data_IF_571514407764
#
_entry.id   IF_571514407764
#
_cell.length_a   1.000
_cell.length_b   1.000
_cell.length_c   1.000
_cell.angle_alpha   90.00
_cell.angle_beta   90.00
_cell.angle_gamma   90.00
#
_symmetry.space_group_name_H-M   'P 1'
#
loop_
_entity.id
_entity.type
_entity.pdbx_description
1 polymer ?
#
# COMPACT_ATOMS: atom_id res chain seq x y z
N UNK A 1 28.51 13.22 -27.08
CA UNK A 1 28.17 12.57 -26.30
C UNK A 1 26.62 11.74 -26.29
N UNK A 2 25.91 10.59 -27.25
CA UNK A 2 24.79 10.38 -27.62
C UNK A 2 23.94 10.07 -25.57
N UNK A 3 22.92 11.50 -25.66
CA UNK A 3 22.47 11.18 -24.47
C UNK A 3 21.19 9.85 -25.05
N UNK A 4 21.36 8.95 -25.32
CA UNK A 4 19.81 8.06 -25.13
C UNK A 4 20.84 6.68 -24.21
N UNK A 5 21.81 6.41 -23.44
CA UNK A 5 21.89 5.67 -22.45
C UNK A 5 21.07 5.59 -21.34
N UNK A 6 20.06 4.42 -21.34
CA UNK A 6 18.81 4.96 -20.08
C UNK A 6 20.16 4.20 -18.92
N UNK A 7 20.96 3.84 -18.44
CA UNK A 7 21.92 3.71 -17.03
C UNK A 7 22.50 4.65 -17.13
N UNK A 8 23.54 5.15 -17.83
CA UNK A 8 24.23 6.85 -17.60
C UNK A 8 22.99 7.76 -17.16
N UNK A 9 21.70 7.80 -17.52
CA UNK A 9 21.02 8.87 -16.94
C UNK A 9 20.44 8.60 -15.86
N UNK A 10 19.97 7.33 -15.33
CA UNK A 10 20.21 6.99 -14.04
C UNK A 10 21.26 7.50 -13.28
N UNK A 11 22.72 6.84 -13.08
CA UNK A 11 23.82 7.11 -13.02
C UNK A 11 23.62 8.64 -12.52
N UNK A 12 23.74 9.46 -13.54
CA UNK A 12 23.85 10.90 -13.39
C UNK A 12 22.43 11.52 -12.69
N UNK A 13 21.18 11.45 -12.73
CA UNK A 13 20.64 11.40 -11.46
C UNK A 13 21.03 11.11 -10.04
N UNK A 14 21.31 10.01 -9.76
CA UNK A 14 21.92 9.43 -8.69
C UNK A 14 22.81 10.54 -7.61
N UNK A 15 24.12 10.53 -8.76
CA UNK A 15 24.93 10.99 -8.61
C UNK A 15 24.69 12.77 -8.46
N UNK A 16 23.45 13.76 -9.20
CA UNK A 16 23.10 15.00 -8.61
C UNK A 16 22.71 14.36 -7.26
N UNK A 17 21.33 13.63 -6.92
CA UNK A 17 21.03 13.70 -5.60
C UNK A 17 21.69 12.96 -4.36
N UNK A 18 22.67 12.27 -4.75
CA UNK A 18 24.12 12.33 -3.44
C UNK A 18 25.21 13.75 -3.60
N UNK A 19 25.21 14.52 -4.48
CA UNK A 19 25.46 15.82 -4.60
C UNK A 19 24.65 16.97 -3.57
N UNK A 20 23.60 16.77 -3.38
CA UNK A 20 22.43 17.78 -2.77
C UNK A 20 22.39 17.18 -0.95
N UNK A 21 22.35 15.87 -1.03
CA UNK A 21 22.46 15.20 0.30
C UNK A 21 23.29 15.28 0.74
N UNK A 22 24.03 15.26 0.44
CA UNK A 22 26.06 15.22 1.06
C UNK A 22 25.57 16.92 1.62
N UNK A 23 25.42 18.22 0.45
CA UNK A 23 25.09 19.31 0.88
C UNK A 23 24.32 19.48 2.55
N UNK A 24 22.91 18.96 2.06
CA UNK A 24 21.94 18.87 2.93
C UNK A 24 22.39 18.35 4.61
N UNK A 25 23.26 17.50 4.43
CA UNK A 25 23.89 16.50 5.76
C UNK A 25 24.63 17.60 6.20
N UNK A 26 25.32 18.41 5.47
CA UNK A 26 26.79 19.24 6.13
C UNK A 26 25.39 20.27 6.69
N UNK A 27 24.96 21.28 5.87
CA UNK A 27 23.87 22.12 6.51
C UNK A 27 23.14 21.80 7.60
N UNK A 28 23.07 20.27 7.94
CA UNK A 28 21.71 19.51 8.54
C UNK A 28 21.45 20.03 9.91
N UNK A 29 20.40 20.15 10.02
CA UNK A 29 19.54 20.55 11.51
C UNK A 29 18.14 19.64 11.75
N UNK A 30 17.87 19.53 13.01
CA UNK A 30 16.48 18.89 12.81
C UNK A 30 15.37 19.66 12.03
N UNK A 31 15.67 21.02 12.66
CA UNK A 31 14.65 22.03 12.17
C UNK A 31 14.60 22.32 10.11
N UNK A 32 15.64 22.05 9.98
CA UNK A 32 15.79 22.26 8.40
C UNK A 32 15.58 20.87 7.91
N UNK A 33 15.15 19.64 8.42
CA UNK A 33 14.84 17.90 8.02
C UNK A 33 13.34 18.27 8.46
N UNK A 34 13.11 18.92 9.70
CA UNK A 34 11.39 19.07 9.18
C UNK A 34 10.87 19.98 8.45
N UNK A 35 11.45 21.00 7.98
CA UNK A 35 10.61 21.88 7.40
C UNK A 35 11.07 21.51 5.78
N UNK A 36 12.13 20.76 5.23
CA UNK A 36 11.98 20.03 3.92
C UNK A 36 10.35 18.96 3.31
N UNK A 37 10.28 18.30 5.14
CA UNK A 37 9.47 17.24 4.99
C UNK A 37 8.06 18.29 4.94
N UNK A 38 7.90 19.02 6.08
CA UNK A 38 6.70 19.88 5.98
C UNK A 38 5.83 20.46 4.76
N UNK A 39 7.46 20.94 3.65
CA UNK A 39 6.86 21.50 2.32
C UNK A 39 6.58 20.68 1.22
N UNK A 40 7.26 19.25 1.75
CA UNK A 40 6.93 18.00 0.64
C UNK A 40 4.58 17.93 1.26
N UNK A 41 4.70 17.61 2.37
CA UNK A 41 3.17 17.44 3.23
C UNK A 41 2.36 18.53 2.55
N UNK A 42 2.96 19.84 2.82
CA UNK A 42 1.90 21.02 1.89
C UNK A 42 1.48 20.64 0.67
N UNK A 43 2.76 20.12 -0.09
CA UNK A 43 2.74 20.70 -1.33
C UNK A 43 1.79 19.24 -1.93
N UNK A 44 1.03 18.39 -0.97
CA UNK A 44 0.09 17.39 -1.80
C UNK A 44 -1.25 17.92 -1.09
N UNK A 45 -1.23 18.64 0.41
CA UNK A 45 -2.19 18.36 1.16
C UNK A 45 -2.78 19.67 0.71
N UNK A 46 -2.34 20.77 0.05
CA UNK A 46 -2.97 21.34 -0.32
C UNK A 46 -4.12 21.51 -1.60
N UNK A 47 -5.56 22.34 -1.00
CA UNK A 47 -6.69 21.65 -1.55
C UNK A 47 -6.56 21.49 -3.01
N UNK A 48 -5.88 22.52 -4.20
CA UNK A 48 -6.20 23.08 -5.28
C UNK A 48 -5.17 21.53 -5.59
N UNK A 49 -4.12 21.74 -5.08
CA UNK A 49 -3.01 20.67 -5.48
C UNK A 49 -3.45 19.13 -5.41
N UNK A 50 -4.23 19.01 -4.17
CA UNK A 50 -4.78 17.62 -3.63
C UNK A 50 -5.29 16.96 -4.94
N UNK A 51 -6.46 18.03 -5.07
CA UNK A 51 -7.78 17.83 -6.27
C UNK A 51 -6.80 17.55 -7.48
N UNK A 52 -6.27 18.32 -8.35
CA UNK A 52 -5.38 18.18 -9.08
C UNK A 52 -4.64 17.36 -9.33
N UNK A 53 -3.91 16.70 -8.48
CA UNK A 53 -2.97 15.36 -7.95
C UNK A 53 -4.48 13.86 -8.46
N UNK A 54 -5.05 14.16 -7.96
CA UNK A 54 -6.33 13.01 -7.48
C UNK A 54 -7.11 13.04 -8.94
N UNK A 55 -7.53 14.24 -9.44
CA UNK A 55 -8.01 13.92 -11.04
C UNK A 55 -7.14 13.71 -12.04
N UNK A 56 -5.97 13.35 -11.82
CA UNK A 56 -5.23 13.53 -12.94
C UNK A 56 -4.38 11.96 -12.11
N UNK A 57 -4.62 11.38 -11.39
CA UNK A 57 -4.25 10.48 -10.79
C UNK A 57 -5.22 8.65 -11.41
N UNK A 58 -6.89 9.69 -11.27
CA UNK A 58 -7.88 8.77 -11.91
C UNK A 58 -8.02 8.70 -13.68
N UNK A 59 -7.12 10.17 -14.09
CA UNK A 59 -7.48 10.35 -15.58
C UNK A 59 -6.17 9.06 -16.21
N UNK A 60 -4.53 9.37 -16.07
CA UNK A 60 -3.95 8.19 -16.38
C UNK A 60 -3.49 7.34 -16.07
N UNK A 61 -4.31 6.45 -15.18
CA UNK A 61 -4.56 5.47 -14.93
C UNK A 61 -5.45 4.57 -14.65
N UNK A 62 -6.47 4.99 -15.03
CA UNK A 62 -8.08 4.69 -15.19
C UNK A 62 -8.06 3.83 -13.23
N UNK A 63 -7.65 3.95 -12.47
CA UNK A 63 -7.78 3.28 -10.80
C UNK A 63 -8.10 4.26 -10.08
N UNK A 64 -9.44 3.82 -9.13
CA UNK A 64 -9.73 4.03 -7.82
C UNK A 64 -10.94 5.23 -8.70
N UNK A 65 -10.95 6.41 -7.28
CA UNK A 65 -11.84 7.56 -7.83
C UNK A 65 -11.49 9.14 -7.48
N UNK A 66 -12.07 9.76 -7.63
CA UNK A 66 -11.54 11.04 -7.17
C UNK A 66 -11.46 11.18 -5.85
N UNK A 67 -12.71 11.40 -5.11
CA UNK A 67 -12.94 11.45 -3.96
C UNK A 67 -12.44 11.21 -2.80
N UNK A 68 -12.01 9.49 -2.82
CA UNK A 68 -11.47 9.10 -1.96
C UNK A 68 -9.98 9.08 -2.45
N UNK A 69 -9.42 9.91 -3.46
CA UNK A 69 -8.01 9.93 -3.34
C UNK A 69 -7.55 11.32 -2.85
N UNK A 70 -8.42 11.83 -3.23
CA UNK A 70 -8.38 13.36 -2.03
C UNK A 70 -8.06 13.38 -0.77
N UNK A 71 -9.37 12.28 0.07
CA UNK A 71 -9.20 11.60 1.31
C UNK A 71 -8.12 10.93 1.70
N UNK A 72 -7.46 10.31 0.80
CA UNK A 72 -6.11 9.46 0.31
C UNK A 72 -5.18 10.07 1.03
N UNK A 73 -4.93 11.33 -0.08
CA UNK A 73 -3.69 11.82 -0.16
C UNK A 73 -3.56 12.54 1.38
N UNK A 74 -4.93 13.27 1.85
CA UNK A 74 -4.58 14.08 2.55
C UNK A 74 -4.96 13.42 3.82
N UNK A 75 -5.19 12.24 4.13
CA UNK A 75 -5.29 11.32 5.55
C UNK A 75 -4.05 11.02 5.84
N UNK A 76 -3.44 10.38 4.53
CA UNK A 76 -2.17 9.58 4.83
C UNK A 76 -1.39 10.37 5.49
N UNK A 77 -0.89 11.57 4.65
CA UNK A 77 -0.24 12.51 4.92
C UNK A 77 -0.30 13.47 6.00
N UNK A 78 -1.37 13.80 6.10
CA UNK A 78 -2.12 14.52 7.70
C UNK A 78 -1.39 13.66 9.00
N UNK A 79 -1.56 12.07 8.91
CA UNK A 79 -1.54 10.97 9.78
C UNK A 79 0.06 10.97 9.99
N UNK A 80 0.38 10.94 8.88
CA UNK A 80 2.60 10.61 8.59
C UNK A 80 3.14 11.98 9.76
N UNK A 81 2.38 13.33 9.20
CA UNK A 81 3.14 14.03 9.71
C UNK A 81 3.00 14.53 11.65
N UNK A 82 1.64 13.48 11.80
CA UNK A 82 1.61 13.61 13.25
C UNK A 82 2.21 12.64 13.97
N UNK A 83 2.65 11.55 13.78
CA UNK A 83 3.92 10.89 13.70
C UNK A 83 5.26 10.73 13.97
N UNK A 84 5.36 11.33 12.91
CA UNK A 84 6.45 11.89 13.03
C UNK A 84 7.51 13.06 13.30
N UNK A 85 6.22 14.29 13.54
CA UNK A 85 6.51 15.61 13.90
C UNK A 85 7.75 15.54 15.26
N UNK A 86 7.52 14.68 16.06
CA UNK A 86 8.71 15.30 16.94
C UNK A 86 9.62 13.72 17.02
N UNK A 87 9.40 13.14 16.48
CA UNK A 87 10.57 12.12 15.87
C UNK A 87 11.72 12.75 15.70
N UNK A 88 13.22 12.89 16.95
CA UNK A 88 14.33 13.05 16.98
C UNK A 88 14.77 11.92 15.34
N UNK A 89 15.63 13.03 14.93
CA UNK A 89 16.08 11.87 13.53
C UNK A 89 17.76 12.61 12.90
N UNK A 90 18.46 13.55 13.44
CA UNK A 90 19.49 14.72 13.77
C UNK A 90 20.40 14.71 15.01
N UNK A 91 21.72 13.94 14.84
CA UNK A 91 22.65 13.84 15.92
C UNK A 91 22.37 13.30 17.24
N UNK A 92 22.68 13.48 18.36
CA UNK A 92 21.94 12.32 19.14
C UNK A 92 20.81 12.38 19.53
N UNK A 93 20.37 11.23 19.64
CA UNK A 93 18.56 11.02 19.21
C UNK A 93 18.16 10.19 21.25
N UNK A 94 19.50 9.67 21.45
CA UNK A 94 19.45 8.83 23.06
C UNK A 94 20.56 9.01 23.41
N UNK A 95 21.12 9.28 24.92
CA UNK A 95 22.15 8.78 25.76
C UNK A 95 21.38 8.33 27.03
N UNK A 96 21.99 7.34 26.86
CA UNK A 96 21.54 6.36 28.31
C UNK A 96 22.86 6.17 29.44
N UNK A 97 22.73 6.75 30.32
CA UNK A 97 24.63 6.94 30.94
C UNK A 97 24.02 5.85 31.95
N UNK A 98 22.57 4.95 32.25
CA UNK A 98 23.37 3.54 33.17
C UNK A 98 23.80 2.32 32.01
N UNK A 99 23.29 2.34 30.78
CA UNK A 99 23.84 1.40 29.65
C UNK A 99 25.33 2.14 29.10
N UNK A 100 25.88 3.50 29.41
CA UNK A 100 26.87 4.12 28.76
C UNK A 100 27.09 3.74 27.13
N UNK A 101 25.41 3.90 26.59
CA UNK A 101 24.98 4.21 24.82
C UNK A 101 24.65 5.18 24.71
N UNK A 102 25.26 5.72 23.53
CA UNK A 102 24.78 7.33 22.97
C UNK A 102 24.23 6.53 21.71
N UNK A 103 23.09 6.61 20.80
CA UNK A 103 22.56 6.72 19.96
C UNK A 103 22.72 7.78 18.59
N UNK A 104 22.86 8.05 17.78
CA UNK A 104 23.16 9.29 16.86
C UNK A 104 22.51 9.00 15.66
N UNK A 105 21.33 9.70 15.29
CA UNK A 105 20.84 9.81 13.77
C UNK A 105 21.73 10.22 12.68
N UNK A 106 21.83 9.54 11.66
CA UNK A 106 22.28 10.00 10.56
C UNK A 106 21.87 9.73 8.95
N UNK A 107 22.01 10.21 8.18
CA UNK A 107 21.53 10.26 6.88
C UNK A 107 21.55 8.40 6.46
N UNK A 108 21.05 8.26 5.68
CA UNK A 108 21.78 6.54 4.91
C UNK A 108 22.16 7.22 3.37
N UNK A 109 21.72 8.28 3.37
CA UNK A 109 22.04 8.48 1.47
C UNK A 109 21.29 8.90 0.59
N UNK A 110 21.08 8.39 -0.44
CA UNK A 110 19.99 8.10 -1.73
C UNK A 110 19.17 7.51 -1.71
N UNK A 111 18.28 7.56 -1.56
CA UNK A 111 16.67 6.33 -1.53
C UNK A 111 16.29 6.33 -2.91
N UNK A 112 16.58 4.92 -3.49
CA UNK A 112 15.84 4.48 -4.78
C UNK A 112 14.22 3.84 -4.59
N UNK A 113 13.00 4.83 -4.62
CA UNK A 113 11.68 4.67 -4.55
C UNK A 113 11.23 3.83 -5.78
N UNK A 114 10.43 2.74 -6.30
CA UNK A 114 9.72 2.08 -6.86
C UNK A 114 8.41 2.43 -6.48
N UNK A 115 7.22 3.16 -7.06
CA UNK A 115 5.93 3.50 -6.79
C UNK A 115 5.14 2.73 -7.76
N UNK A 116 3.86 2.63 -7.24
CA UNK A 116 3.22 1.52 -8.05
C UNK A 116 1.35 2.62 -8.61
N UNK A 117 0.92 2.18 -9.82
CA UNK A 117 0.42 3.12 -10.24
C UNK A 117 -1.67 3.52 -9.39
N UNK A 118 -1.24 2.74 -8.70
CA UNK A 118 -2.63 2.53 -7.47
C UNK A 118 -2.52 3.72 -6.88
N UNK A 119 -1.22 4.38 -6.67
CA UNK A 119 -1.29 5.57 -5.90
C UNK A 119 -0.20 6.44 -5.95
N UNK A 120 -0.33 6.77 -7.27
CA UNK A 120 0.51 7.83 -7.99
C UNK A 120 1.33 9.46 -7.21
N UNK A 121 0.29 9.93 -6.43
CA UNK A 121 0.28 10.91 -5.78
C UNK A 121 0.87 10.59 -4.57
N UNK A 122 0.09 9.66 -3.28
CA UNK A 122 0.06 9.48 -1.99
C UNK A 122 1.55 8.56 -1.41
N UNK A 123 1.73 7.83 -2.44
CA UNK A 123 2.93 6.93 -2.45
C UNK A 123 4.04 7.76 -2.58
N UNK A 124 4.89 8.46 -3.34
CA UNK A 124 5.67 9.35 -3.80
C UNK A 124 5.79 10.41 -2.44
N UNK A 125 4.97 10.81 -2.49
CA UNK A 125 4.94 11.67 -1.02
C UNK A 125 5.55 11.49 0.18
N UNK A 126 4.89 9.87 0.38
CA UNK A 126 4.98 9.35 1.75
C UNK A 126 6.57 8.95 1.95
N UNK A 127 6.99 8.75 0.44
CA UNK A 127 8.60 8.34 0.91
C UNK A 127 9.43 9.43 0.59
N UNK A 128 8.82 10.78 0.16
CA UNK A 128 9.67 11.80 -0.01
C UNK A 128 10.13 12.17 1.05
N UNK A 129 8.74 12.39 1.74
CA UNK A 129 8.30 13.15 3.56
C UNK A 129 9.46 12.40 4.10
N UNK A 130 9.66 11.27 4.30
CA UNK A 130 10.69 9.91 5.51
C UNK A 130 11.50 10.06 4.97
N UNK A 131 12.08 10.25 3.71
CA UNK A 131 13.85 10.88 3.29
C UNK A 131 13.84 11.67 3.65
N UNK A 132 13.18 12.86 3.42
CA UNK A 132 13.87 14.25 4.11
C UNK A 132 13.76 14.11 5.41
N UNK A 133 12.39 14.00 5.88
CA UNK A 133 12.76 14.19 7.61
C UNK A 133 14.01 13.41 8.06
N UNK A 134 14.79 12.13 7.52
CA UNK A 134 16.00 11.80 7.85
C UNK A 134 17.33 12.41 7.09
N UNK A 135 17.06 13.72 6.28
CA UNK A 135 18.28 14.17 6.34
C UNK A 135 18.66 13.45 4.39
N UNK A 136 17.52 12.65 4.28
CA UNK A 136 18.60 11.81 2.88
C UNK A 136 17.97 12.82 1.61
N UNK A 137 18.54 12.19 0.51
CA UNK A 137 17.28 12.53 -0.32
C UNK A 137 16.79 11.18 -1.63
N UNK A 138 16.07 11.43 -2.46
CA UNK A 138 15.32 10.37 -2.89
C UNK A 138 15.22 10.57 -4.19
N UNK A 139 15.19 9.90 -4.92
CA UNK A 139 14.83 9.30 -6.49
C UNK A 139 13.50 8.20 -6.75
N UNK A 140 12.97 8.76 -7.11
CA UNK A 140 11.30 7.87 -7.70
C UNK A 140 11.25 7.53 -9.00
N UNK A 141 11.23 6.35 -8.76
CA UNK A 141 10.87 5.16 -10.36
C UNK A 141 9.51 5.23 -9.81
N UNK A 142 8.23 6.04 -10.94
CA UNK A 142 7.08 5.92 -10.90
C UNK A 142 6.72 4.64 -11.76
N UNK A 143 5.75 4.07 -12.15
CA UNK A 143 4.88 3.42 -13.25
C UNK A 143 4.53 4.21 -14.08
N UNK A 144 4.80 3.68 -15.23
CA UNK A 144 4.63 4.35 -16.65
C UNK A 144 3.42 5.38 -16.81
N UNK A 145 2.30 4.73 -15.72
CA UNK A 145 0.41 5.51 -15.93
C UNK A 145 0.79 6.71 -14.69
N UNK A 146 1.71 6.34 -13.82
CA UNK A 146 1.93 7.11 -12.76
C UNK A 146 2.56 8.53 -13.04
N UNK A 147 3.55 8.45 -14.03
CA UNK A 147 4.69 9.76 -14.25
C UNK A 147 3.32 10.71 -14.16
N UNK A 148 2.80 11.05 -14.91
CA UNK A 148 2.53 12.44 -14.99
C UNK A 148 1.61 12.99 -13.58
N UNK A 149 1.04 12.25 -13.29
CA UNK A 149 0.89 12.61 -11.20
C UNK A 149 2.20 12.77 -10.41
N UNK A 150 3.12 11.71 -10.64
CA UNK A 150 4.05 12.15 -9.74
C UNK A 150 5.24 13.63 -10.07
N UNK A 151 5.04 13.77 -11.74
CA UNK A 151 5.35 15.21 -12.18
C UNK A 151 4.95 16.36 -11.72
N UNK A 152 3.61 16.22 -11.50
CA UNK A 152 3.18 17.59 -11.22
C UNK A 152 3.00 17.61 -9.76
N UNK A 153 3.19 16.29 -8.84
CA UNK A 153 3.92 16.54 -7.36
C UNK A 153 4.98 17.34 -7.21
N UNK A 154 5.76 16.47 -7.90
CA UNK A 154 7.20 17.09 -7.69
C UNK A 154 7.24 18.68 -8.26
N UNK A 155 6.66 19.04 -9.52
CA UNK A 155 6.29 20.63 -9.58
C UNK A 155 5.50 21.38 -8.66
N UNK A 156 4.84 20.51 -7.50
CA UNK A 156 4.19 21.32 -6.66
C UNK A 156 5.41 21.74 -5.08
N UNK A 157 6.13 20.16 -4.99
CA UNK A 157 7.69 20.10 -4.04
C UNK A 157 8.10 21.57 -4.95
N UNK A 158 8.80 21.43 -5.65
CA UNK A 158 10.05 22.02 -5.97
C UNK A 158 9.67 23.73 -5.60
N UNK A 159 8.22 24.05 -5.90
CA UNK A 159 7.64 25.39 -5.58
C UNK A 159 7.76 25.47 -4.10
N UNK A 160 7.31 24.52 -3.32
CA UNK A 160 7.59 24.78 -1.69
C UNK A 160 9.16 25.40 -1.20
N UNK A 161 9.95 24.20 -2.01
CA UNK A 161 11.44 24.39 -1.35
C UNK A 161 12.27 25.48 -2.70
N UNK A 162 11.89 26.09 -3.41
CA UNK A 162 12.18 27.30 -3.83
C UNK A 162 11.76 28.70 -2.53
N UNK A 163 10.59 28.01 -1.79
CA UNK A 163 10.69 29.21 -0.72
C UNK A 163 11.36 29.38 0.58
N UNK A 164 12.22 27.99 0.66
CA UNK A 164 12.92 27.79 1.69
C UNK A 164 14.20 27.33 1.36
N UNK A 165 14.89 27.68 0.17
CA UNK A 165 15.97 27.47 -0.38
C UNK A 165 16.27 26.42 -0.26
N UNK A 166 15.60 25.28 -0.22
CA UNK A 166 15.98 23.70 -0.29
C UNK A 166 16.18 23.30 -1.91
N UNK A 167 17.50 22.96 -1.85
CA UNK A 167 18.11 21.97 -3.26
C UNK A 167 16.95 21.41 -4.06
N UNK A 168 16.47 21.56 -4.72
CA UNK A 168 15.51 20.71 -5.89
C UNK A 168 16.06 19.46 -5.98
N UNK A 169 17.22 19.25 -6.12
CA UNK A 169 17.85 17.81 -6.50
C UNK A 169 18.12 16.86 -5.54
N UNK A 170 17.85 17.31 -4.22
CA UNK A 170 16.57 16.32 -3.25
C UNK A 170 16.05 15.45 -3.44
N UNK A 171 15.19 15.51 -4.49
CA UNK A 171 14.22 15.11 -4.83
C UNK A 171 13.98 14.77 -6.15
N UNK A 172 14.34 14.04 -6.66
CA UNK A 172 14.62 13.32 -8.43
C UNK A 172 13.26 12.94 -8.78
N UNK A 173 12.88 12.67 -9.91
CA UNK A 173 12.28 11.15 -10.52
C UNK A 173 13.54 10.70 -12.03
N UNK A 174 13.13 9.19 -11.85
CA UNK A 174 14.07 9.01 -13.33
C UNK A 174 13.65 9.83 -14.17
N UNK A 175 14.36 10.29 -15.02
CA UNK A 175 14.28 10.71 -16.51
C UNK A 175 13.37 10.13 -17.72
N UNK A 176 11.95 10.62 -18.63
CA UNK A 176 11.53 10.01 -19.38
C UNK A 176 10.82 8.74 -18.95
N UNK A 177 10.69 7.85 -20.22
CA UNK A 177 10.36 6.45 -20.00
C UNK A 177 10.58 5.57 -18.89
N UNK A 178 10.14 5.62 -18.30
CA UNK A 178 10.48 4.03 -17.41
C UNK A 178 10.70 2.73 -18.06
N UNK A 179 11.75 1.98 -17.74
CA UNK A 179 11.98 0.67 -18.02
C UNK A 179 12.65 -0.01 -17.15
N UNK A 180 12.46 -1.58 -17.31
CA UNK A 180 13.28 -2.51 -16.25
C UNK A 180 14.66 -2.16 -16.11
N UNK A 181 15.55 -1.95 -17.29
CA UNK A 181 16.97 -1.58 -17.31
C UNK A 181 17.34 -0.85 -15.79
N UNK A 182 16.13 0.85 -16.64
CA UNK A 182 16.07 2.35 -15.26
C UNK A 182 16.09 1.63 -13.84
N UNK A 183 14.85 0.65 -13.68
CA UNK A 183 14.32 0.28 -12.34
C UNK A 183 15.77 -0.29 -11.75
N UNK A 184 16.00 -1.23 -12.45
CA UNK A 184 17.03 -2.37 -12.08
C UNK A 184 18.56 -1.46 -11.79
N UNK A 185 18.68 -0.89 -12.90
CA UNK A 185 19.70 0.67 -12.13
C UNK A 185 19.59 1.28 -11.18
N UNK A 186 18.78 1.90 -10.78
CA UNK A 186 18.26 2.60 -9.54
C UNK A 186 18.29 2.00 -8.46
N UNK A 187 17.89 0.45 -8.47
CA UNK A 187 17.74 -0.53 -7.30
C UNK A 187 19.46 -0.61 -7.01
N UNK A 188 20.26 -0.92 -7.64
CA UNK A 188 22.10 -1.05 -7.70
C UNK A 188 22.76 0.28 -6.71
N UNK A 189 22.31 1.51 -7.51
CA UNK A 189 22.97 2.67 -6.89
C UNK A 189 22.63 3.41 -6.16
N UNK A 190 21.42 2.84 -5.91
CA UNK A 190 21.06 3.55 -4.36
C UNK A 190 21.68 3.00 -2.79
N UNK A 191 21.48 4.23 -1.90
CA UNK A 191 21.64 3.43 -0.78
C UNK A 191 21.25 2.59 0.30
N UNK A 192 19.53 3.07 -0.44
CA UNK A 192 19.09 1.95 0.41
C UNK A 192 17.38 2.18 -1.00
N UNK A 193 16.77 0.88 -0.69
CA UNK A 193 15.58 0.83 -1.65
C UNK A 193 14.68 0.60 -0.72
N UNK A 194 13.25 1.96 -1.66
CA UNK A 194 11.92 1.39 -1.21
C UNK A 194 10.54 1.14 -2.16
N UNK A 195 10.27 -0.14 -1.77
CA UNK A 195 9.95 -0.96 -3.48
C UNK A 195 8.03 -0.98 -3.17
N UNK A 196 7.04 -0.65 -3.54
CA UNK A 196 5.67 -0.95 -3.49
C UNK A 196 5.30 -0.97 -4.82
N UNK A 197 5.03 -2.94 -5.00
CA UNK A 197 4.68 -2.82 -6.51
C UNK A 197 4.27 -4.45 -6.64
N UNK A 198 4.74 -4.54 -7.90
CA UNK A 198 4.33 -6.50 -8.29
C UNK A 198 5.58 -6.93 -7.42
N UNK A 199 4.75 -8.69 -7.45
CA UNK A 199 5.83 -9.72 -6.63
C UNK A 199 7.52 -9.62 -7.53
N UNK A 200 7.44 -9.33 -9.05
CA UNK A 200 8.70 -9.36 -9.44
C UNK A 200 9.37 -8.11 -8.85
N UNK A 201 8.85 -6.85 -9.06
CA UNK A 201 9.86 -5.66 -8.42
C UNK A 201 10.21 -5.91 -6.95
N UNK A 202 9.26 -6.56 -5.86
CA UNK A 202 9.86 -7.04 -4.68
C UNK A 202 10.84 -8.04 -4.57
N UNK A 203 11.09 -8.79 -5.88
CA UNK A 203 12.21 -9.78 -6.10
C UNK A 203 13.48 -9.42 -6.29
N UNK A 204 13.41 -8.69 -7.03
CA UNK A 204 14.37 -7.47 -7.54
C UNK A 204 15.35 -6.89 -6.55
N UNK A 205 14.62 -6.40 -6.10
CA UNK A 205 14.57 -5.16 -4.58
C UNK A 205 15.13 -6.21 -3.77
N UNK A 206 14.96 -7.01 -3.33
CA UNK A 206 15.74 -8.39 -2.58
C UNK A 206 16.66 -8.27 -3.14
N UNK A 207 17.21 -8.89 -4.35
CA UNK A 207 18.29 -9.55 -5.44
C UNK A 207 18.70 -8.77 -6.00
N UNK A 208 18.87 -7.37 -5.47
CA UNK A 208 19.65 -6.49 -5.64
C UNK A 208 20.95 -6.13 -5.08
N UNK A 209 21.35 -6.52 -4.14
CA UNK A 209 22.40 -6.39 -3.00
C UNK A 209 22.39 -4.82 -1.89
N UNK A 210 21.42 -4.29 -2.40
CA UNK A 210 21.18 -2.97 -1.66
C UNK A 210 19.93 -3.33 -0.47
N UNK A 211 20.40 -3.07 0.52
CA UNK A 211 19.41 -2.52 1.49
C UNK A 211 18.10 -2.41 0.86
N UNK A 212 16.80 -3.13 1.33
CA UNK A 212 15.21 -2.95 0.72
C UNK A 212 14.31 -3.03 1.93
N UNK A 213 12.99 -2.36 1.33
CA UNK A 213 12.31 -1.78 2.24
C UNK A 213 11.00 -2.03 1.51
N UNK A 214 10.58 -3.94 0.94
CA UNK A 214 9.99 -3.87 -0.27
C UNK A 214 8.12 -4.46 0.40
N UNK A 215 7.02 -3.90 -0.48
CA UNK A 215 5.92 -4.91 -0.50
C UNK A 215 5.44 -5.00 -1.42
N UNK A 216 4.92 -5.96 -1.34
CA UNK A 216 3.99 -6.79 -2.71
C UNK A 216 2.47 -6.60 -3.14
N UNK A 217 1.54 -7.70 -3.34
CA UNK A 217 0.45 -8.35 -3.41
C UNK A 217 0.19 -8.39 -1.67
N UNK A 218 -0.90 -7.39 -1.42
CA UNK A 218 -1.42 -7.60 0.14
C UNK A 218 -2.37 -9.27 0.49
N UNK A 219 -3.22 -9.35 -0.53
CA UNK A 219 -4.48 -10.34 -0.83
C UNK A 219 -4.55 -11.18 0.50
N UNK A 220 -5.61 -9.62 1.49
CA UNK A 220 -6.12 -9.57 2.89
C UNK A 220 -7.18 -10.57 2.77
N UNK A 221 -6.82 -11.80 3.85
CA UNK A 221 -8.05 -12.10 4.30
C UNK A 221 -8.55 -11.84 5.85
N UNK A 222 -9.88 -11.96 6.11
CA UNK A 222 -10.28 -11.49 7.47
C UNK A 222 -11.37 -12.45 7.52
N UNK A 223 -11.25 -12.81 8.88
CA UNK A 223 -12.05 -13.85 10.04
C UNK A 223 -13.14 -12.82 10.38
N UNK A 224 -14.46 -13.52 10.06
CA UNK A 224 -15.74 -13.33 10.91
C UNK A 224 -15.87 -14.22 11.87
N UNK A 225 -15.97 -14.33 13.13
CA UNK A 225 -16.15 -15.43 13.86
C UNK A 225 -17.67 -15.43 14.31
N UNK A 226 -17.63 -16.30 15.27
CA UNK A 226 -19.40 -16.07 15.72
C UNK A 226 -19.66 -15.45 17.08
N UNK A 227 -18.65 -15.10 17.63
CA UNK A 227 -18.92 -13.79 18.84
C UNK A 227 -18.65 -12.56 18.06
N UNK A 228 -19.07 -12.17 16.36
CA UNK A 228 -18.59 -10.68 16.13
C UNK A 228 -19.80 -10.29 16.48
N UNK A 229 -20.00 -9.08 16.43
CA UNK A 229 -20.93 -8.13 16.01
C UNK A 229 -20.90 -7.95 14.67
N UNK A 230 -21.84 -8.68 13.51
CA UNK A 230 -22.27 -9.44 12.51
C UNK A 230 -22.31 -7.48 11.48
N UNK A 231 -23.20 -6.82 12.50
CA UNK A 231 -23.69 -5.57 11.48
C UNK A 231 -22.64 -4.75 11.13
N UNK A 232 -21.95 -4.52 12.75
CA UNK A 232 -20.48 -3.47 12.38
C UNK A 232 -19.76 -4.24 11.60
N UNK A 233 -19.57 -5.43 11.64
CA UNK A 233 -18.16 -6.13 10.72
C UNK A 233 -18.71 -6.02 9.09
N UNK A 234 -19.54 -6.33 9.13
CA UNK A 234 -20.22 -5.98 7.06
C UNK A 234 -20.39 -4.69 7.03
N UNK A 235 -20.59 -3.91 7.81
CA UNK A 235 -20.20 -2.22 7.32
C UNK A 235 -18.94 -1.98 7.24
N UNK A 236 -17.76 -2.47 8.07
CA UNK A 236 -16.69 -2.23 8.02
C UNK A 236 -16.34 -2.33 7.20
N UNK A 237 -16.56 -3.77 6.70
CA UNK A 237 -15.70 -4.43 5.65
C UNK A 237 -16.78 -4.02 3.90
N UNK A 238 -17.57 -3.70 4.06
CA UNK A 238 -18.21 -3.09 2.93
C UNK A 238 -17.30 -1.62 3.03
N UNK A 239 -17.63 -0.87 3.82
CA UNK A 239 -15.91 0.48 3.74
C UNK A 239 -15.19 0.47 3.36
N UNK A 240 -14.19 -0.47 3.78
CA UNK A 240 -13.29 -1.09 3.19
C UNK A 240 -12.84 -1.73 1.72
N UNK A 241 -14.02 -2.24 1.51
CA UNK A 241 -13.74 -3.13 0.45
C UNK A 241 -14.21 -2.02 -1.24
N UNK A 242 -15.01 -0.85 -0.21
CA UNK A 242 -15.87 0.50 -1.32
C UNK A 242 -14.88 1.17 -2.02
N UNK A 243 -13.56 1.44 -0.76
CA UNK A 243 -13.04 2.84 -0.63
C UNK A 243 -11.91 2.63 -1.74
N UNK A 244 -12.05 4.16 -2.56
CA UNK A 244 -10.79 4.25 -3.96
C UNK A 244 -11.20 2.44 -4.81
N UNK A 245 -12.48 2.23 -4.60
CA UNK A 245 -12.36 1.02 -5.48
C UNK A 245 -11.67 -0.06 -5.47
N UNK A 246 -10.92 -0.36 -3.89
CA UNK A 246 -10.53 -1.68 -3.51
C UNK A 246 -8.96 -1.13 -4.67
N UNK A 247 -8.48 0.10 -4.66
CA UNK A 247 -6.84 -0.02 -5.71
C UNK A 247 -6.25 -0.20 -4.09
N UNK A 248 -6.49 -0.30 -2.92
CA UNK A 248 -5.35 -0.49 -1.88
C UNK A 248 -4.85 -2.28 -1.76
N UNK A 249 -3.77 -2.52 -1.44
CA UNK A 249 -3.48 -3.94 -1.45
C UNK A 249 -3.94 -4.31 0.02
N UNK A 250 -4.25 -3.31 0.95
CA UNK A 250 -4.91 -3.40 2.04
C UNK A 250 -6.55 -3.37 2.06
N UNK A 251 -7.25 -3.54 0.90
CA UNK A 251 -8.43 -3.77 1.01
C UNK A 251 -8.26 -5.19 1.48
N UNK A 252 -9.67 -5.71 1.92
CA UNK A 252 -9.90 -6.90 2.03
C UNK A 252 -10.38 -7.53 0.45
N UNK A 253 -9.28 -9.32 0.36
CA UNK A 253 -9.34 -9.75 -0.58
C UNK A 253 -10.39 -10.97 -0.37
N UNK A 254 -10.25 -11.45 0.56
CA UNK A 254 -10.99 -12.98 0.98
C UNK A 254 -11.76 -12.33 2.45
N UNK A 255 -12.76 -12.59 2.91
CA UNK A 255 -13.97 -12.97 3.98
C UNK A 255 -13.72 -14.33 4.55
N UNK A 256 -13.59 -15.01 5.62
CA UNK A 256 -13.10 -16.77 5.92
C UNK A 256 -14.58 -16.29 6.93
N UNK A 257 -15.80 -16.80 6.97
CA UNK A 257 -16.92 -16.67 8.07
C UNK A 257 -17.11 -17.68 8.52
N UNK A 258 -17.17 -17.97 10.03
CA UNK A 258 -17.76 -19.17 11.07
C UNK A 258 -19.12 -19.77 10.34
N UNK A 259 -19.39 -20.85 10.06
CA UNK A 259 -20.53 -21.49 9.64
C UNK A 259 -21.91 -20.98 10.23
N UNK A 260 -21.58 -21.17 11.88
CA UNK A 260 -22.54 -20.48 12.53
C UNK A 260 -22.97 -19.43 12.53
N UNK A 261 -22.35 -18.50 11.54
CA UNK A 261 -23.20 -17.14 11.82
C UNK A 261 -23.05 -16.89 9.61
N UNK A 262 -22.72 -17.89 9.27
CA UNK A 262 -22.65 -17.80 7.88
C UNK A 262 -23.61 -17.22 7.13
N UNK A 263 -24.87 -17.18 7.57
CA UNK A 263 -26.78 -17.06 6.91
C UNK A 263 -26.79 -15.59 6.79
N UNK A 264 -26.67 -15.32 8.63
CA UNK A 264 -26.86 -14.36 9.62
C UNK A 264 -25.73 -13.29 8.79
N UNK A 265 -24.81 -13.36 8.44
CA UNK A 265 -23.50 -12.46 8.27
C UNK A 265 -23.82 -12.10 6.48
N UNK A 266 -24.39 -13.44 5.97
CA UNK A 266 -24.78 -12.95 4.14
C UNK A 266 -25.87 -11.73 4.16
N UNK A 267 -26.90 -11.43 5.31
CA UNK A 267 -28.15 -11.04 5.12
C UNK A 267 -27.36 -9.72 5.92
N UNK A 268 -26.25 -9.28 6.53
CA UNK A 268 -25.92 -8.23 7.05
C UNK A 268 -25.37 -7.34 6.07
N UNK A 269 -24.16 -8.03 5.46
CA UNK A 269 -23.19 -7.80 3.76
C UNK A 269 -24.22 -7.49 3.24
N UNK A 270 -25.40 -7.77 2.52
CA UNK A 270 -26.25 -7.76 1.88
C UNK A 270 -26.54 -6.45 2.52
N UNK A 271 -27.25 -5.72 3.09
CA UNK A 271 -27.90 -4.79 4.18
C UNK A 271 -26.54 -3.32 3.85
N UNK A 272 -25.30 -3.85 3.92
CA UNK A 272 -23.71 -3.31 3.32
C UNK A 272 -23.96 -3.00 2.47
N UNK A 273 -24.63 -3.51 0.97
CA UNK A 273 -24.36 -3.13 -0.55
C UNK A 273 -23.48 -4.11 -1.08
N UNK A 274 -23.68 -5.44 -0.35
CA UNK A 274 -22.68 -6.72 -1.01
C UNK A 274 -23.93 -7.43 -1.57
N UNK A 275 -23.69 -7.96 -2.69
CA UNK A 275 -24.29 -9.02 -3.54
C UNK A 275 -23.54 -10.43 -3.59
N UNK A 276 -23.98 -11.49 -3.31
CA UNK A 276 -23.26 -13.09 -3.13
C UNK A 276 -23.38 -13.61 -4.06
N UNK A 277 -23.09 -14.11 -5.04
CA UNK A 277 -22.99 -14.98 -6.20
C UNK A 277 -22.12 -16.28 -5.54
N UNK A 278 -22.63 -17.47 -6.11
CA UNK A 278 -22.72 -19.03 -5.62
C UNK A 278 -21.98 -19.86 -6.86
N UNK A 279 -22.39 -19.00 -8.28
CA UNK A 279 -21.60 -19.45 -9.58
C UNK A 279 -20.22 -18.65 -9.83
N UNK A 280 -19.18 -19.08 -9.00
CA UNK A 280 -17.88 -19.12 -9.07
C UNK A 280 -17.34 -19.06 -10.65
N UNK A 281 -17.21 -19.78 -11.12
CA UNK A 281 -17.07 -20.33 -12.34
C UNK A 281 -17.28 -19.02 -13.59
N UNK A 282 -18.65 -18.51 -13.65
CA UNK A 282 -19.05 -17.47 -13.77
C UNK A 282 -18.40 -15.87 -13.66
N UNK A 283 -17.71 -15.87 -12.44
CA UNK A 283 -16.93 -14.33 -12.19
C UNK A 283 -15.55 -14.91 -12.54
N UNK A 284 -15.36 -16.22 -12.78
CA UNK A 284 -13.48 -16.41 -12.98
C UNK A 284 -13.83 -15.89 -14.46
N UNK A 285 -14.57 -16.30 -14.96
CA UNK A 285 -14.48 -16.65 -16.77
C UNK A 285 -14.51 -14.76 -17.28
N UNK A 286 -15.55 -13.98 -16.57
CA UNK A 286 -14.90 -12.28 -16.58
C UNK A 286 -14.16 -11.06 -15.93
N UNK A 287 -13.78 -12.10 -15.08
CA UNK A 287 -12.49 -11.08 -13.80
C UNK A 287 -10.83 -11.98 -14.49
N UNK A 288 -10.80 -12.85 -14.89
CA UNK A 288 -9.96 -12.89 -15.36
C UNK A 288 -10.25 -13.58 -17.23
N UNK A 289 -9.28 -12.68 -17.90
CA UNK A 289 -9.20 -12.59 -19.47
C UNK A 289 -7.75 -13.11 -19.77
N UNK A 290 -7.49 -14.26 -20.70
CA UNK A 290 -6.30 -14.59 -21.20
C UNK A 290 -5.28 -15.28 -20.14
N UNK A 291 -5.84 -15.33 -18.61
CA UNK A 291 -4.86 -15.58 -17.51
C UNK A 291 -4.20 -14.52 -17.00
N UNK A 292 -5.14 -13.39 -17.38
CA UNK A 292 -4.63 -11.86 -16.31
C UNK A 292 -5.99 -11.18 -16.61
N UNK A 293 -5.99 -10.32 -15.16
CA UNK A 293 -7.15 -9.77 -14.35
C UNK A 293 -7.62 -8.78 -15.65
N UNK A 294 -8.94 -9.04 -15.80
CA UNK A 294 -9.60 -8.13 -16.44
C UNK A 294 -9.29 -6.29 -16.19
N UNK A 295 -8.83 -5.18 -17.47
CA UNK A 295 -8.51 -4.22 -16.54
C UNK A 295 -9.87 -3.34 -17.05
N UNK A 296 -10.72 -3.96 -17.11
CA UNK A 296 -12.26 -3.35 -16.69
C UNK A 296 -13.08 -3.67 -15.82
N UNK A 297 -12.32 -4.71 -14.74
CA UNK A 297 -12.40 -5.12 -13.50
C UNK A 297 -11.88 -4.64 -12.23
N UNK A 298 -10.64 -4.02 -13.06
CA UNK A 298 -9.94 -3.54 -11.68
C UNK A 298 -9.99 -2.12 -11.36
N UNK A 299 -10.36 -1.76 -10.04
CA UNK A 299 -10.55 -0.96 -9.80
C UNK A 299 -11.47 0.27 -9.94
N UNK A 300 -12.57 -0.10 -10.44
CA UNK A 300 -13.72 0.28 -11.03
C UNK A 300 -14.89 0.49 -10.38
N UNK A 301 -15.76 1.37 -10.33
CA UNK A 301 -16.77 2.18 -10.23
C UNK A 301 -17.84 0.31 -9.95
N UNK A 302 -18.87 0.63 -8.89
CA UNK A 302 -19.47 -0.91 -9.09
C UNK A 302 -20.12 -1.00 -10.54
N UNK A 303 -21.01 -0.13 -10.88
CA UNK A 303 -21.68 -0.35 -11.75
C UNK A 303 -20.89 -0.77 -13.19
N UNK A 304 -19.63 0.35 -13.19
CA UNK A 304 -18.95 -0.64 -14.71
C UNK A 304 -18.61 -1.85 -14.10
N UNK A 305 -18.05 -2.46 -12.63
CA UNK A 305 -17.35 -3.69 -12.56
C UNK A 305 -18.84 -4.51 -12.74
N UNK A 306 -19.89 -4.30 -12.04
CA UNK A 306 -21.18 -5.27 -12.29
C UNK A 306 -21.83 -5.04 -13.87
N UNK A 307 -21.31 -4.45 -14.60
CA UNK A 307 -21.35 -4.18 -16.12
C UNK A 307 -20.47 -5.46 -16.55
N UNK A 308 -19.25 -5.49 -16.57
CA UNK A 308 -17.95 -6.02 -17.17
C UNK A 308 -17.94 -7.48 -16.66
N UNK A 309 -18.68 -8.14 -15.45
CA UNK A 309 -18.97 -9.35 -14.94
C UNK A 309 -20.43 -9.63 -15.77
N UNK A 310 -21.00 -9.35 -16.27
CA UNK A 310 -22.13 -9.16 -16.76
C UNK A 310 -23.40 -9.67 -16.00
N UNK A 311 -24.00 -8.97 -14.95
CA UNK A 311 -24.63 -9.25 -13.71
C UNK A 311 -25.16 -8.43 -13.37
N UNK A 312 -25.77 -7.51 -14.53
CA UNK A 312 -26.90 -6.44 -14.49
C UNK A 312 -28.02 -6.41 -14.08
N UNK A 313 -28.29 -7.75 -14.06
CA UNK A 313 -29.39 -8.41 -14.16
C UNK A 313 -29.57 -9.12 -13.44
N UNK A 314 -28.81 -9.80 -12.48
CA UNK A 314 -28.70 -10.37 -11.35
C UNK A 314 -28.11 -10.09 -9.78
N UNK A 315 -28.37 -8.84 -9.79
CA UNK A 315 -27.96 -8.26 -8.42
C UNK A 315 -28.49 -7.21 -8.27
N UNK A 316 -29.10 -6.90 -6.90
CA UNK A 316 -30.38 -5.75 -6.21
C UNK A 316 -29.48 -4.20 -6.99
N UNK A 317 -30.06 -3.40 -7.38
CA UNK A 317 -30.14 -1.89 -7.30
C UNK A 317 -29.52 -1.13 -6.40
N UNK A 318 -27.99 -0.98 -7.10
CA UNK A 318 -27.36 0.13 -5.65
C UNK A 318 -26.40 -1.12 -5.23
N UNK A 319 -26.07 -1.94 -5.44
CA UNK A 319 -25.13 -3.11 -5.46
C UNK A 319 -23.72 -2.11 -5.57
N UNK A 320 -23.10 -1.89 -3.97
CA UNK A 320 -21.82 -1.66 -3.81
C UNK A 320 -20.36 -2.42 -4.21
N UNK A 321 -20.61 -3.94 -4.05
CA UNK A 321 -19.35 -4.90 -4.51
C UNK A 321 -19.57 -6.44 -4.23
N UNK A 322 -19.41 -7.25 -5.29
CA UNK A 322 -19.75 -8.31 -5.30
C UNK A 322 -18.84 -9.48 -4.75
N UNK A 323 -20.03 -10.01 -3.75
CA UNK A 323 -19.19 -11.67 -2.94
C UNK A 323 -19.17 -12.76 -3.97
N UNK A 324 -18.51 -13.18 -3.60
CA UNK A 324 -18.22 -14.70 -4.58
C UNK A 324 -18.02 -15.82 -3.47
N UNK A 325 -18.69 -17.05 -3.13
CA UNK A 325 -18.65 -17.61 -2.64
C UNK A 325 -17.69 -18.82 -3.57
N UNK A 326 -16.32 -19.43 -2.77
CA UNK A 326 -15.73 -20.85 -3.31
C UNK A 326 -15.15 -21.61 -2.16
N UNK A 327 -14.57 -22.66 -3.06
CA UNK A 327 -14.35 -23.40 -1.70
C UNK A 327 -12.49 -23.56 -1.94
N UNK A 328 -12.16 -23.28 -3.27
CA UNK A 328 -10.96 -23.61 -3.70
C UNK A 328 -9.79 -22.42 -2.96
N UNK A 329 -8.39 -23.08 -2.89
CA UNK A 329 -7.47 -21.80 -2.50
C UNK A 329 -5.98 -22.67 -3.30
N UNK A 330 -5.58 -22.04 -3.91
CA UNK A 330 -4.07 -21.79 -4.32
C UNK A 330 -4.04 -21.65 -6.31
N UNK A 331 -3.09 -21.55 -6.86
CA UNK A 331 -2.95 -21.49 -8.42
C UNK A 331 -4.35 -21.91 -9.76
N UNK A 332 -4.47 -23.37 -8.96
CA UNK A 332 -5.72 -22.87 -9.69
C UNK A 332 -7.25 -22.69 -9.53
N UNK A 333 -7.36 -21.99 -8.18
CA UNK A 333 -8.36 -21.57 -7.80
C UNK A 333 -8.24 -19.43 -7.92
N UNK A 334 -8.25 -18.80 -8.76
CA UNK A 334 -8.09 -17.44 -9.03
C UNK A 334 -8.26 -16.34 -8.20
N UNK A 335 -9.71 -17.09 -7.42
CA UNK A 335 -10.31 -16.33 -6.83
C UNK A 335 -9.92 -16.30 -5.03
N UNK A 336 -8.80 -16.84 -4.85
CA UNK A 336 -8.35 -16.94 -4.04
C UNK A 336 -6.80 -15.98 -3.96
N UNK A 337 -6.75 -15.52 -4.84
CA UNK A 337 -5.61 -14.44 -5.51
C UNK A 337 -6.13 -13.31 -5.21
N UNK A 338 -5.03 -11.82 -5.24
CA UNK A 338 -5.63 -10.28 -4.79
C UNK A 338 -6.24 -9.86 -6.18
N UNK A 339 -7.22 -9.49 -6.08
CA UNK A 339 -8.08 -9.29 -7.38
C UNK A 339 -7.99 -7.35 -7.52
N UNK A 340 -7.96 -6.31 -6.65
CA UNK A 340 -7.82 -5.28 -6.68
C UNK A 340 -8.73 -4.52 -7.50
N UNK A 341 -10.00 -5.44 -7.07
CA UNK A 341 -11.42 -4.45 -7.60
C UNK A 341 -12.66 -4.88 -6.12
N UNK A 342 -13.53 -4.08 -6.48
CA UNK A 342 -14.66 -4.65 -5.58
C UNK A 342 -15.44 -6.10 -5.83
N UNK A 343 -14.70 -6.92 -6.25
CA UNK A 343 -15.08 -8.65 -6.13
C UNK A 343 -14.29 -9.29 -4.58
N UNK A 344 -15.08 -9.39 -3.70
CA UNK A 344 -14.89 -10.06 -2.40
C UNK A 344 -14.96 -11.80 -2.14
N UNK A 345 -14.00 -12.72 -2.26
CA UNK A 345 -13.87 -14.04 -2.23
C UNK A 345 -14.51 -14.36 -0.71
N UNK A 346 -15.12 -15.11 -0.93
CA UNK A 346 -16.07 -15.55 0.57
C UNK A 346 -15.95 -16.95 0.73
N UNK A 347 -14.80 -17.61 2.11
CA UNK A 347 -15.04 -18.73 2.42
C UNK A 347 -15.80 -19.21 3.48
N UNK A 348 -16.60 -20.48 3.46
CA UNK A 348 -16.87 -21.02 4.80
C UNK A 348 -16.39 -21.82 5.66
N UNK A 349 -16.54 -21.84 7.19
CA UNK A 349 -15.53 -22.17 7.50
C UNK A 349 -16.07 -22.86 9.09
N UNK A 350 -16.41 -24.60 9.18
CA UNK A 350 -16.53 -25.25 10.13
C UNK A 350 -16.91 -24.66 11.73
N UNK A 351 -15.72 -23.84 12.25
CA UNK A 351 -15.24 -23.63 13.28
C UNK A 351 -14.07 -22.09 13.15
N UNK A 352 -13.77 -21.99 14.46
CA UNK A 352 -12.48 -20.88 14.49
C UNK A 352 -11.12 -21.07 13.95
N UNK A 353 -10.88 -22.84 14.36
CA UNK A 353 -9.76 -23.06 13.85
C UNK A 353 -9.75 -23.51 12.23
N UNK A 354 -10.82 -23.99 11.85
CA UNK A 354 -10.92 -24.02 10.55
C UNK A 354 -10.38 -22.55 10.16
N UNK A 355 -10.94 -21.44 9.90
CA UNK A 355 -11.49 -20.51 9.41
C UNK A 355 -9.54 -19.75 9.90
N UNK A 356 -8.53 -20.37 10.95
CA UNK A 356 -7.70 -20.02 10.66
C UNK A 356 -6.39 -20.66 10.19
N UNK A 357 -6.98 -21.92 10.14
CA UNK A 357 -6.61 -22.62 8.64
C UNK A 357 -6.62 -22.11 7.16
N UNK A 358 -7.50 -22.17 6.87
CA UNK A 358 -8.33 -21.32 5.68
C UNK A 358 -7.43 -20.09 5.36
N UNK A 359 -7.55 -19.37 6.39
CA UNK A 359 -6.91 -18.22 6.53
C UNK A 359 -5.12 -17.90 6.24
N UNK A 360 -4.43 -19.24 6.73
CA UNK A 360 -3.18 -19.43 6.40
C UNK A 360 -3.13 -20.25 5.43
N UNK A 361 -3.95 -20.69 4.33
CA UNK A 361 -3.94 -21.25 3.13
C UNK A 361 -3.83 -20.22 2.47
N UNK A 362 -4.83 -19.12 2.45
CA UNK A 362 -4.82 -17.80 1.38
C UNK A 362 -3.26 -16.62 1.75
N UNK A 363 -3.02 -17.04 2.99
CA UNK A 363 -1.72 -16.17 2.76
C UNK A 363 -0.58 -16.67 2.14
N UNK A 364 -0.06 -17.95 2.72
CA UNK A 364 0.92 -18.67 2.00
C UNK A 364 0.50 -19.01 0.20
N UNK A 365 -0.26 -18.55 -0.44
CA UNK A 365 -0.56 -18.58 -1.29
C UNK A 365 -0.56 -17.30 -1.76
N UNK A 366 -0.79 -16.26 -1.63
CA UNK A 366 -0.42 -14.95 -2.19
C UNK A 366 -0.62 -14.01 -0.29
N UNK A 367 0.15 -13.44 -0.48
CA UNK A 367 0.10 -12.12 0.62
C UNK A 367 0.50 -12.79 2.05
N UNK A 368 1.32 -13.50 2.04
CA UNK A 368 2.60 -13.60 3.02
C UNK A 368 3.47 -12.47 3.46
N UNK A 369 2.91 -12.19 5.14
CA UNK A 369 3.59 -10.67 5.88
C UNK A 369 3.15 -9.20 5.58
N UNK A 370 2.28 -9.65 4.70
CA UNK A 370 1.62 -8.16 4.74
C UNK A 370 0.41 -7.92 5.76
N UNK A 371 -0.69 -8.56 6.03
CA UNK A 371 -1.67 -8.06 6.90
C UNK A 371 -3.12 -9.41 6.99
N UNK A 372 -3.83 -9.24 7.82
CA UNK A 372 -4.55 -10.28 8.39
C UNK A 372 -5.61 -9.32 9.04
N UNK A 373 -7.06 -9.90 9.21
CA UNK A 373 -7.82 -9.49 10.02
C UNK A 373 -8.89 -10.45 10.47
N UNK A 374 -9.74 -9.79 11.66
CA UNK A 374 -10.65 -10.42 12.29
C UNK A 374 -11.66 -9.73 13.08
N UNK A 375 -12.90 -10.20 12.51
CA UNK A 375 -14.00 -9.48 13.52
C UNK A 375 -14.38 -10.74 14.62
N UNK A 376 -14.31 -10.14 16.11
CA UNK A 376 -14.55 -10.78 16.91
C UNK A 376 -15.01 -10.45 18.16
N UNK A 377 -15.40 -11.17 19.68
CA UNK A 377 -15.35 -10.37 20.38
C UNK A 377 -14.83 -11.16 21.71
N UNK A 378 -13.62 -12.41 21.22
CA UNK A 378 -12.93 -13.47 21.84
C UNK A 378 -11.54 -12.45 22.13
N UNK A 379 -11.36 -12.50 23.29
CA UNK A 379 -10.40 -11.49 23.54
C UNK A 379 -8.48 -12.07 23.06
N UNK A 380 -8.64 -13.86 23.52
CA UNK A 380 -7.37 -14.52 22.87
C UNK A 380 -7.16 -14.83 21.37
N UNK A 381 -8.55 -14.20 20.62
CA UNK A 381 -8.61 -14.81 18.74
C UNK A 381 -7.26 -14.27 18.08
N UNK A 382 -7.40 -12.56 18.39
CA UNK A 382 -6.27 -11.91 17.84
C UNK A 382 -5.15 -12.42 17.94
N UNK A 383 -4.89 -13.01 19.16
CA UNK A 383 -3.08 -13.32 19.55
C UNK A 383 -2.67 -15.03 19.02
N UNK A 384 -4.21 -15.80 19.02
CA UNK A 384 -4.37 -17.32 18.16
C UNK A 384 -3.84 -16.65 16.59
N UNK A 385 -4.36 -15.84 15.82
CA UNK A 385 -4.54 -15.30 14.57
C UNK A 385 -3.24 -14.84 14.29
N UNK A 386 -2.29 -14.18 15.32
CA UNK A 386 -1.02 -13.93 15.29
C UNK A 386 -0.16 -14.58 15.32
N UNK A 387 -0.17 -15.97 16.02
CA UNK A 387 0.98 -16.89 16.36
C UNK A 387 0.86 -17.85 14.89
N UNK A 388 -0.38 -18.34 14.24
CA UNK A 388 -0.59 -19.24 13.11
C UNK A 388 -0.55 -18.60 11.97
N UNK A 389 -0.35 -17.34 11.72
CA UNK A 389 -0.01 -16.95 10.22
C UNK A 389 1.41 -15.76 10.49
N UNK A 390 1.80 -16.19 9.56
CA UNK A 390 3.10 -15.44 8.83
C UNK A 390 2.56 -14.00 8.29
N UNK A 391 2.41 -13.12 9.03
CA UNK A 391 2.02 -11.60 9.19
C UNK A 391 2.69 -11.15 10.09
N UNK A 392 2.63 -9.36 9.05
CA UNK A 392 3.38 -8.41 10.24
C UNK A 392 2.42 -7.26 10.89
N UNK A 393 0.82 -7.90 10.70
CA UNK A 393 -0.09 -6.79 11.28
C UNK A 393 -1.38 -7.66 11.47
N UNK A 394 -2.25 -8.18 12.87
CA UNK A 394 -3.62 -8.10 12.56
C UNK A 394 -4.54 -7.04 13.24
N UNK A 395 -5.56 -6.94 12.45
CA UNK A 395 -6.17 -5.62 12.27
C UNK A 395 -7.62 -6.10 13.12
N UNK A 396 -7.72 -5.80 14.22
CA UNK A 396 -8.85 -6.37 14.90
C UNK A 396 -10.81 -5.44 15.16
N UNK A 397 -11.23 -5.79 14.44
CA UNK A 397 -12.52 -5.43 14.61
C UNK A 397 -12.40 -3.41 14.00
N UNK A 398 -11.98 -3.43 12.58
CA UNK A 398 -11.91 -2.17 12.12
C UNK A 398 -11.99 -2.38 10.44
N UNK A 399 -12.05 -1.72 9.78
CA UNK A 399 -12.16 -1.49 8.07
C UNK A 399 -11.04 -1.63 7.81
N UNK A 400 -10.49 -2.56 6.85
CA UNK A 400 -9.04 -3.01 7.07
C UNK A 400 -7.76 -2.16 6.73
N UNK A 401 -8.67 -1.34 5.45
CA UNK A 401 -8.25 -0.60 4.15
C UNK A 401 -7.54 0.55 5.11
N UNK A 402 -8.57 1.12 5.52
CA UNK A 402 -8.33 2.38 6.87
C UNK A 402 -7.53 2.13 7.76
N UNK A 403 -7.24 0.68 8.95
CA UNK A 403 -6.30 0.82 9.45
C UNK A 403 -5.14 0.33 9.70
N UNK A 404 -4.55 -0.78 8.49
CA UNK A 404 -2.97 -1.29 8.06
C UNK A 404 -2.15 -0.60 7.93
N UNK A 405 -2.32 0.80 7.42
CA UNK A 405 -1.32 2.08 7.37
C UNK A 405 -1.52 3.20 7.81
N UNK A 406 -1.73 2.73 9.33
CA UNK A 406 -2.40 3.64 10.47
C UNK A 406 -3.73 4.07 10.26
N UNK A 407 -4.18 4.56 11.42
CA UNK A 407 -5.90 5.46 11.70
C UNK A 407 -5.36 6.22 12.72
N UNK A 408 -6.12 7.08 12.93
CA UNK A 408 -6.66 8.03 13.72
C UNK A 408 -7.01 7.56 15.16
N UNK A 409 -7.80 6.70 15.11
CA UNK A 409 -8.82 5.56 15.93
C UNK A 409 -7.79 4.41 16.57
N UNK A 410 -6.54 4.64 15.95
CA UNK A 410 -5.83 3.13 16.40
C UNK A 410 -4.20 3.43 16.88
N UNK A 411 -3.81 2.75 17.56
CA UNK A 411 -2.09 3.08 17.96
C UNK A 411 -1.16 2.43 16.35
N UNK A 412 -1.48 2.41 15.26
CA UNK A 412 -0.59 2.19 14.39
C UNK A 412 0.07 3.20 13.63
N UNK A 413 1.36 3.65 13.67
CA UNK A 413 1.54 4.92 12.96
C UNK A 413 1.39 4.67 11.66
N UNK A 414 1.09 5.72 10.74
CA UNK A 414 0.83 6.31 9.48
C UNK A 414 1.67 5.67 8.21
N UNK A 415 1.55 4.92 7.60
CA UNK A 415 2.63 5.15 6.78
C UNK A 415 1.93 3.57 5.38
N UNK A 416 2.20 4.63 4.41
CA UNK A 416 2.42 4.05 2.76
C UNK A 416 3.32 2.90 2.45
N UNK A 417 4.59 2.79 2.85
CA UNK A 417 5.78 2.45 2.63
C UNK A 417 5.57 1.47 3.82
N UNK A 418 4.84 0.09 3.86
CA UNK A 418 5.14 -1.44 4.25
C UNK A 418 5.73 -2.09 4.03
N UNK A 419 6.51 -2.71 5.02
CA UNK A 419 7.25 -3.57 4.69
C UNK A 419 6.45 -5.27 5.12
N UNK A 420 6.30 -6.31 4.43
CA UNK A 420 6.06 -7.68 4.79
C UNK A 420 6.76 -8.52 5.53
N UNK A 421 7.96 -7.70 6.26
CA UNK A 421 9.04 -8.62 6.55
C UNK A 421 9.87 -9.64 6.15
N UNK A 422 10.09 -10.25 6.62
CA UNK A 422 10.81 -12.29 5.95
C UNK A 422 10.20 -12.48 5.55
N UNK A 423 8.56 -12.76 5.66
CA UNK A 423 8.08 -13.55 4.87
C UNK A 423 7.26 -13.49 3.52
N UNK A 424 7.36 -12.04 3.40
CA UNK A 424 6.66 -11.42 1.36
C UNK A 424 7.76 -11.52 0.79
N UNK A 425 9.00 -11.38 1.05
CA UNK A 425 10.09 -11.08 0.04
C UNK A 425 11.21 -12.09 -0.44
N UNK A 426 10.92 -13.50 -0.11
CA UNK A 426 11.97 -14.47 -0.09
C UNK A 426 13.73 -13.78 0.69
N UNK A 427 13.31 -13.36 2.07
CA UNK A 427 14.45 -12.84 2.60
C UNK A 427 15.03 -13.87 3.02
N UNK A 428 16.73 -14.09 3.19
CA UNK A 428 17.48 -15.18 3.99
C UNK A 428 17.37 -15.26 5.76
N UNK A 429 17.66 -16.39 5.76
CA UNK A 429 17.55 -16.77 7.52
C UNK A 429 18.18 -15.43 8.50
N UNK A 430 19.03 -14.37 8.07
CA UNK A 430 19.42 -13.11 8.96
C UNK A 430 18.53 -12.17 9.16
N UNK A 431 17.85 -12.46 8.73
CA UNK A 431 16.83 -11.66 8.76
C UNK A 431 15.38 -11.65 9.93
N UNK A 432 15.70 -13.25 10.64
CA UNK A 432 14.91 -13.64 11.07
C UNK A 432 15.10 -13.76 12.96
#
# INVERSE_FOLDING_TARGET
MSTDDPIAEVEATVARARAAQQAFEAGGSQLLYDRAAQAVAWAIMEPDHNRILAELAVETTGLGNVPDKITKNHRKTLGLMRDIQHVPTYGVIKDDADTGITEIARPIGVIGAVVPSTNPGATPANNIINALKCGNSIVVSPSPKGVPTCEALLGYIYAEFDKLGIDRDLVQMIPGRGSKEKTQRLLEVSDLIVVTGSQNNVKRAYTSGTPALAVGAGNVAVIVDETADLTAAAQKIAASKTFDNATSCSSENAIVVVDAIYDAFVVEMAKSGGALITDDQRIIDKLWVKGHLNPCAIARNADELIAALGLTDDVPAGTQFIAVETKGIGPDFPLSGEKLSRVLTVYRASDFDDAVETTRKIQLHQGAGHSVGIHTAAQDRPLTLANAIPTSRVIVNQAHTFATGGAFNNGMPFSLSMGCGSWGGNLSLIHI
#
